data_IF_708711148386
#
_entry.id   IF_708711148386
#
_cell.length_a   1.000
_cell.length_b   1.000
_cell.length_c   1.000
_cell.angle_alpha   90.00
_cell.angle_beta   90.00
_cell.angle_gamma   90.00
#
_symmetry.space_group_name_H-M   'P 1'
#
loop_
_entity.id
_entity.type
_entity.pdbx_description
1 polymer ?
#
# COMPACT_ATOMS: atom_id res chain seq x y z
N UNK A 1 12.62 -19.40 2.03
CA UNK A 1 12.45 -17.88 1.70
C UNK A 1 11.79 -16.69 2.67
N UNK A 2 12.17 -16.38 3.13
CA UNK A 2 11.88 -14.96 4.53
C UNK A 2 11.27 -13.99 3.35
N UNK A 3 10.07 -13.34 4.06
CA UNK A 3 9.46 -12.40 3.59
C UNK A 3 9.45 -10.96 4.55
N UNK A 4 9.12 -9.86 4.17
CA UNK A 4 8.78 -8.66 5.29
C UNK A 4 7.50 -8.36 5.53
N UNK A 5 6.95 -8.76 6.34
CA UNK A 5 5.36 -8.53 6.36
C UNK A 5 4.98 -7.58 7.44
N UNK A 6 3.95 -7.09 7.57
CA UNK A 6 2.99 -6.27 8.51
C UNK A 6 2.76 -7.10 9.38
N UNK A 7 2.09 -7.10 10.39
CA UNK A 7 2.06 -8.07 11.45
C UNK A 7 0.89 -7.01 12.00
N UNK A 8 -0.61 -7.14 12.27
CA UNK A 8 -1.68 -6.40 12.53
C UNK A 8 -1.89 -6.57 14.40
N UNK A 9 -1.40 -5.53 14.97
CA UNK A 9 -1.14 -5.36 16.57
C UNK A 9 -2.45 -4.01 16.83
N UNK A 10 -2.89 -3.94 17.92
CA UNK A 10 -3.66 -2.79 18.33
C UNK A 10 -4.67 -3.38 18.81
N UNK A 11 -5.70 -2.61 19.10
CA UNK A 11 -6.84 -2.63 19.11
C UNK A 11 -8.31 -2.68 17.64
N UNK A 12 -9.53 -2.59 18.15
CA UNK A 12 -10.42 -2.79 16.71
C UNK A 12 -10.42 -0.92 16.96
N UNK A 13 -10.76 -0.15 15.89
CA UNK A 13 -10.92 0.60 15.12
C UNK A 13 -9.28 1.46 15.55
N UNK A 14 -8.07 0.98 16.44
CA UNK A 14 -7.45 1.57 16.39
C UNK A 14 -6.30 0.78 16.02
N UNK A 15 -5.83 0.87 14.57
CA UNK A 15 -4.76 0.03 13.90
C UNK A 15 -3.38 0.39 14.15
N UNK A 16 -2.43 -0.93 14.52
CA UNK A 16 -1.07 -0.50 14.66
C UNK A 16 -0.32 -1.48 14.30
N UNK A 17 0.33 -1.40 13.02
CA UNK A 17 1.12 -2.81 12.68
C UNK A 17 2.92 -2.66 12.82
N UNK A 18 3.05 -3.96 13.03
CA UNK A 18 4.51 -3.79 12.76
C UNK A 18 5.15 -4.98 11.82
N UNK A 19 6.50 -4.36 11.09
CA UNK A 19 7.36 -4.62 10.24
C UNK A 19 8.26 -5.88 10.76
N UNK A 20 7.91 -7.04 10.01
CA UNK A 20 8.62 -8.42 10.98
C UNK A 20 9.08 -8.77 9.97
N UNK A 21 10.37 -9.83 9.66
CA UNK A 21 11.20 -10.70 9.03
C UNK A 21 10.46 -12.25 9.02
N UNK A 22 9.46 -12.91 8.73
CA UNK A 22 8.94 -13.45 8.81
C UNK A 22 9.23 -15.07 7.53
N UNK A 23 9.24 -16.25 7.89
CA UNK A 23 9.43 -17.93 6.43
C UNK A 23 7.97 -17.33 6.09
N UNK A 24 8.22 -17.39 4.66
CA UNK A 24 7.33 -17.65 3.74
C UNK A 24 5.68 -18.59 4.16
N UNK A 25 6.26 -19.16 4.33
CA UNK A 25 5.52 -20.83 5.38
C UNK A 25 4.71 -20.24 6.56
N UNK A 26 5.01 -19.66 7.45
CA UNK A 26 4.37 -19.11 8.73
C UNK A 26 3.02 -18.41 8.10
N UNK A 27 2.04 -18.46 8.48
CA UNK A 27 0.66 -16.91 8.69
C UNK A 27 1.58 -15.91 9.38
N UNK A 28 0.74 -14.87 9.06
CA UNK A 28 0.45 -13.06 9.08
C UNK A 28 0.73 -13.16 10.83
N UNK A 29 0.32 -13.92 11.15
CA UNK A 29 0.42 -13.59 13.11
C UNK A 29 1.00 -14.34 13.44
N UNK A 30 1.63 -15.27 12.90
CA UNK A 30 2.63 -16.47 13.22
C UNK A 30 4.16 -16.23 13.80
N UNK A 31 5.10 -17.16 13.83
CA UNK A 31 6.79 -16.97 13.96
C UNK A 31 7.17 -15.96 13.75
N UNK A 32 7.93 -14.72 13.75
CA UNK A 32 8.79 -14.08 13.45
C UNK A 32 10.12 -14.20 13.97
N UNK A 33 10.98 -14.05 12.78
CA UNK A 33 12.32 -14.01 12.67
C UNK A 33 12.89 -13.15 13.30
N UNK A 34 12.75 -11.40 13.18
CA UNK A 34 13.23 -10.33 13.66
C UNK A 34 12.03 -9.38 13.38
N UNK A 35 11.98 -8.76 14.58
CA UNK A 35 11.30 -7.21 14.09
C UNK A 35 11.60 -6.21 14.15
N UNK A 36 11.24 -5.49 12.30
CA UNK A 36 12.78 -4.92 11.83
C UNK A 36 12.05 -2.95 11.92
N UNK A 37 10.67 -2.94 12.80
CA UNK A 37 10.06 -1.73 13.41
C UNK A 37 8.90 -1.79 13.40
N UNK A 38 7.59 -0.42 12.91
CA UNK A 38 6.26 -0.20 12.68
C UNK A 38 5.95 0.65 12.37
N UNK A 39 4.49 0.17 11.81
CA UNK A 39 4.00 1.36 11.57
C UNK A 39 2.47 1.76 12.18
N UNK A 40 2.19 3.02 12.05
CA UNK A 40 1.29 3.95 12.51
C UNK A 40 0.43 4.40 11.58
N UNK A 41 -0.77 4.07 10.96
CA UNK A 41 -1.42 5.04 10.18
C UNK A 41 -2.08 6.08 10.56
N UNK A 42 -2.39 6.62 11.83
CA UNK A 42 -2.99 7.29 12.52
C UNK A 42 -1.76 8.40 13.23
N UNK A 43 -0.41 8.33 12.94
CA UNK A 43 0.30 9.17 13.27
C UNK A 43 0.62 10.17 12.43
N UNK A 44 1.45 11.28 12.49
CA UNK A 44 1.41 12.21 11.20
C UNK A 44 2.33 11.51 10.04
N UNK A 45 2.97 12.37 9.24
CA UNK A 45 3.53 11.44 8.27
C UNK A 45 5.11 11.25 8.17
N UNK A 46 5.96 11.99 9.30
CA UNK A 46 7.13 12.04 9.51
C UNK A 46 7.11 10.83 10.63
N UNK A 47 5.98 10.33 11.69
CA UNK A 47 6.28 9.33 12.79
C UNK A 47 5.30 8.23 12.24
N UNK A 48 4.80 8.35 10.93
CA UNK A 48 3.81 6.85 10.72
C UNK A 48 4.77 5.94 10.18
N UNK A 49 5.94 5.34 10.43
CA UNK A 49 6.59 4.81 9.71
C UNK A 49 8.49 5.15 10.64
N UNK A 50 8.58 3.70 11.41
CA UNK A 50 9.63 3.93 12.26
C UNK A 50 10.40 2.55 11.95
N UNK A 51 11.38 2.52 11.14
CA UNK A 51 12.56 0.79 10.87
C UNK A 51 13.91 1.23 11.15
N UNK A 52 14.34 -0.11 11.69
CA UNK A 52 15.43 -0.34 11.82
C UNK A 52 16.19 -0.50 10.49
N UNK A 53 16.84 0.37 9.85
CA UNK A 53 16.90 0.87 8.15
C UNK A 53 18.03 -0.33 8.16
N UNK A 54 19.22 -0.13 8.95
CA UNK A 54 20.13 -1.19 8.86
C UNK A 54 19.72 -2.90 8.96
N UNK A 55 18.68 -3.38 9.43
CA UNK A 55 18.79 -4.66 9.89
C UNK A 55 17.55 -4.77 8.83
N UNK A 56 16.73 -4.15 8.00
CA UNK A 56 15.90 -3.98 7.02
C UNK A 56 16.77 -4.20 5.80
N UNK A 57 18.16 -3.46 5.23
CA UNK A 57 18.75 -3.34 4.18
C UNK A 57 19.57 -4.84 4.41
N UNK A 58 19.62 -5.19 5.25
CA UNK A 58 20.13 -6.55 5.53
C UNK A 58 19.57 -7.74 5.09
N UNK A 59 18.71 -7.76 5.48
CA UNK A 59 17.68 -8.59 5.19
C UNK A 59 16.91 -8.79 3.71
N UNK A 60 17.00 -7.82 3.47
CA UNK A 60 16.89 -7.29 1.79
C UNK A 60 18.17 -7.71 0.97
N UNK A 61 19.13 -7.77 1.21
CA UNK A 61 20.32 -8.00 0.93
C UNK A 61 20.72 -9.27 0.82
N UNK A 62 19.74 -9.58 2.13
CA UNK A 62 20.22 -11.05 2.46
C UNK A 62 19.30 -12.04 1.09
N UNK A 63 18.25 -11.63 0.39
CA UNK A 63 17.29 -12.45 -0.23
C UNK A 63 15.85 -12.06 0.02
N UNK A 64 15.62 -11.59 1.28
CA UNK A 64 14.23 -11.52 1.76
C UNK A 64 13.51 -10.63 0.90
N UNK A 65 12.35 -10.82 0.79
CA UNK A 65 11.04 -10.63 -0.37
C UNK A 65 10.28 -9.43 0.40
N UNK A 66 9.61 -8.12 0.37
CA UNK A 66 8.90 -7.50 1.17
C UNK A 66 7.14 -7.13 0.41
N UNK A 67 6.57 -7.95 0.88
CA UNK A 67 4.86 -7.33 0.67
C UNK A 67 4.74 -5.71 -0.04
N UNK A 68 4.27 -6.25 -0.67
CA UNK A 68 3.91 -4.72 -1.61
C UNK A 68 3.52 -3.97 -0.75
N UNK A 69 2.96 -3.66 0.38
CA UNK A 69 2.50 -2.84 1.21
C UNK A 69 4.01 -2.40 2.10
N UNK A 70 4.86 -3.30 2.29
CA UNK A 70 5.97 -2.89 2.93
C UNK A 70 7.12 -2.31 1.75
N UNK A 71 6.90 -2.59 0.73
CA UNK A 71 7.40 -2.18 -0.66
C UNK A 71 7.22 -0.77 -0.53
N UNK A 72 6.35 -0.08 -0.54
CA UNK A 72 5.48 1.36 -0.95
C UNK A 72 5.87 1.61 0.35
N UNK A 73 5.77 1.27 1.69
CA UNK A 73 6.21 1.78 2.89
C UNK A 73 7.61 2.44 3.21
N UNK A 74 8.74 1.46 2.49
CA UNK A 74 10.13 1.71 2.06
C UNK A 74 10.45 2.75 1.51
N UNK A 75 9.61 2.96 0.19
CA UNK A 75 9.62 3.83 -1.00
C UNK A 75 9.69 5.23 -0.21
N UNK A 76 8.56 5.22 0.96
CA UNK A 76 8.28 6.53 1.65
C UNK A 76 9.73 6.99 2.60
N UNK A 77 10.33 5.89 2.90
CA UNK A 77 11.63 6.30 3.31
C UNK A 77 12.70 6.22 3.14
N UNK A 78 12.74 6.06 1.33
CA UNK A 78 13.95 6.45 0.61
C UNK A 78 14.72 4.79 0.36
N UNK A 79 14.12 3.82 0.31
CA UNK A 79 14.56 2.37 0.16
C UNK A 79 13.77 1.80 -0.31
N UNK A 80 14.67 1.02 -1.47
CA UNK A 80 13.56 0.36 -2.77
C UNK A 80 14.02 -1.49 -2.33
N UNK A 81 13.26 -2.00 -2.63
CA UNK A 81 12.92 -3.38 -2.53
C UNK A 81 14.38 -4.18 -2.40
N UNK A 82 15.31 -4.02 -3.12
CA UNK A 82 16.64 -4.36 -3.03
C UNK A 82 17.40 -3.62 -1.43
N UNK A 83 17.04 -2.98 -0.94
CA UNK A 83 17.80 -2.12 -0.05
C UNK A 83 18.84 -1.15 -0.49
N UNK A 84 18.62 -0.57 -1.78
CA UNK A 84 19.08 0.44 -2.54
C UNK A 84 18.59 1.74 -1.71
N UNK A 85 19.28 2.57 -2.05
CA UNK A 85 18.55 3.90 -1.54
C UNK A 85 17.81 4.79 -2.69
N UNK A 86 16.93 5.23 -2.40
CA UNK A 86 16.46 5.75 -3.27
C UNK A 86 15.89 7.00 -2.53
N UNK A 87 15.28 8.27 -3.85
CA UNK A 87 14.74 9.82 -3.41
C UNK A 87 13.12 9.10 -2.58
N UNK A 88 13.40 9.48 -1.10
CA UNK A 88 11.58 9.05 -0.26
C UNK A 88 10.84 10.02 -1.22
N UNK A 89 9.63 9.00 -1.50
CA UNK A 89 8.27 9.44 -1.93
C UNK A 89 7.31 10.24 -0.88
N UNK A 90 6.82 11.59 -1.31
CA UNK A 90 5.89 12.12 -0.68
C UNK A 90 5.12 11.32 -0.15
N UNK A 91 4.36 11.58 0.94
CA UNK A 91 2.89 10.57 1.15
C UNK A 91 1.58 11.52 0.88
N UNK A 92 1.33 10.47 -0.36
CA UNK A 92 -0.04 11.16 -1.12
C UNK A 92 -1.50 11.45 0.03
N UNK A 93 -1.60 12.20 0.08
CA UNK A 93 -2.55 12.95 0.82
C UNK A 93 -4.03 12.35 0.15
N UNK A 94 -4.74 11.80 0.20
CA UNK A 94 -6.47 11.09 -0.08
C UNK A 94 -6.32 12.54 -0.77
N UNK A 95 -6.66 12.45 -2.13
CA UNK A 95 -7.13 13.71 -2.72
C UNK A 95 -8.83 14.01 -2.39
N UNK A 96 -8.89 15.32 -2.09
CA UNK A 96 -10.12 15.99 -1.65
C UNK A 96 -10.92 15.15 -2.85
N UNK A 97 -12.19 14.98 -2.12
CA UNK A 97 -13.74 14.71 -3.01
C UNK A 97 -13.87 15.21 -3.66
N UNK A 98 -14.46 14.63 -5.11
CA UNK A 98 -14.81 15.33 -6.26
C UNK A 98 -16.10 16.32 -5.97
N UNK A 99 -16.71 17.27 -6.37
CA UNK A 99 -17.18 18.13 -5.99
C UNK A 99 -18.80 16.85 -6.74
N UNK A 100 -19.75 17.10 -6.28
CA UNK A 100 -21.10 16.30 -6.20
C UNK A 100 -21.89 16.74 -8.26
N UNK A 101 -21.43 17.84 -8.70
CA UNK A 101 -21.52 18.23 -9.84
C UNK A 101 -20.75 17.31 -11.09
N UNK A 102 -19.33 17.47 -10.45
CA UNK A 102 -18.56 16.39 -11.46
C UNK A 102 -18.76 15.20 -11.54
N UNK A 103 -19.20 14.34 -10.40
CA UNK A 103 -19.55 13.18 -9.98
C UNK A 103 -20.69 13.16 -11.03
N UNK A 104 -21.65 13.53 -11.07
CA UNK A 104 -22.90 13.57 -12.25
C UNK A 104 -22.78 13.99 -13.40
N UNK A 105 -21.87 14.56 -13.62
CA UNK A 105 -21.26 15.38 -15.27
C UNK A 105 -21.01 13.84 -15.89
N UNK A 106 -19.97 13.39 -14.92
CA UNK A 106 -19.31 12.02 -15.10
C UNK A 106 -19.87 11.06 -15.61
N UNK A 107 -20.88 10.60 -14.66
CA UNK A 107 -21.83 9.66 -14.79
C UNK A 107 -23.22 10.08 -16.18
N UNK A 108 -23.47 11.11 -16.24
CA UNK A 108 -24.29 11.69 -17.57
C UNK A 108 -23.46 11.44 -18.91
N UNK A 109 -22.51 11.77 -18.78
CA UNK A 109 -21.35 11.43 -19.83
C UNK A 109 -21.18 9.77 -20.27
N UNK A 110 -21.82 9.48 -19.27
CA UNK A 110 -21.36 7.82 -19.30
C UNK A 110 -22.61 7.19 -19.98
N UNK A 111 -23.60 7.67 -19.52
CA UNK A 111 -24.97 7.17 -19.70
C UNK A 111 -25.11 7.60 -21.20
N UNK A 112 -25.03 8.35 -21.79
CA UNK A 112 -24.98 9.81 -22.63
C UNK A 112 -24.20 9.17 -24.06
N UNK A 113 -23.20 8.09 -23.43
CA UNK A 113 -22.07 7.12 -24.46
C UNK A 113 -22.62 6.26 -25.14
N UNK A 114 -23.33 5.26 -24.25
CA UNK A 114 -23.60 3.94 -24.10
C UNK A 114 -25.20 4.15 -24.61
N UNK A 115 -26.08 5.31 -24.78
CA UNK A 115 -27.42 5.01 -25.38
C UNK A 115 -27.03 4.79 -26.95
N UNK A 116 -26.41 5.57 -27.78
CA UNK A 116 -26.42 5.47 -29.28
C UNK A 116 -25.92 4.23 -29.79
N UNK A 117 -25.31 3.27 -28.89
CA UNK A 117 -24.92 2.05 -29.51
C UNK A 117 -25.94 0.68 -29.31
N UNK A 118 -27.09 1.32 -28.55
CA UNK A 118 -28.21 0.33 -28.63
C UNK A 118 -29.79 0.86 -29.13
N UNK A 119 -29.36 1.86 -30.13
CA UNK A 119 -30.18 2.68 -30.74
C UNK A 119 -29.82 2.11 -32.40
N UNK A 120 -28.45 1.86 -32.78
CA UNK A 120 -28.52 1.39 -34.33
C UNK A 120 -29.04 0.39 -34.85
N UNK A 121 -28.83 -0.84 -33.38
CA UNK A 121 -28.76 -2.54 -33.87
C UNK A 121 -30.54 -2.83 -34.29
N UNK A 122 -31.37 -1.91 -33.92
CA UNK A 122 -32.48 -2.30 -34.46
C UNK A 122 -33.22 -2.13 -36.10
N UNK A 123 -32.21 -0.98 -36.67
CA UNK A 123 -32.81 -0.52 -37.86
C UNK A 123 -32.05 -1.26 -39.27
N UNK A 124 -31.26 -2.16 -38.94
CA UNK A 124 -30.65 -2.97 -40.10
C UNK A 124 -31.71 -4.02 -40.60
N UNK A 125 -32.53 -4.52 -39.95
CA UNK A 125 -33.59 -5.08 -40.28
C UNK A 125 -34.51 -5.02 -41.20
#
# INVERSE_FOLDING_TARGET
MVRIRLKRMGRANRPFWRVCATDKRFARDGRVLEELGHYDPLLADQDKVKIHRDRVVHWLKAGAQPSLTVGQLLAHLGLDAKGNEIPPKPWKKPAPPKPAAERLAKKKAQEGAEAPKAEEKPKES
#
